data_IF_693946891168
#
_entry.id   IF_693946891168
#
_cell.length_a   1.000
_cell.length_b   1.000
_cell.length_c   1.000
_cell.angle_alpha   90.00
_cell.angle_beta   90.00
_cell.angle_gamma   90.00
#
_symmetry.space_group_name_H-M   'P 1'
#
loop_
_entity.id
_entity.type
_entity.pdbx_description
1 polymer ?
#
# COMPACT_ATOMS: atom_id res chain seq x y z
N UNK A 1 -26.14 -2.48 -22.84
CA UNK A 1 -25.63 -1.87 -22.22
C UNK A 1 -26.11 -1.06 -21.24
N UNK A 2 -27.83 -1.62 -20.44
CA UNK A 2 -28.04 -1.51 -19.27
C UNK A 2 -27.53 -1.75 -18.07
N UNK A 3 -26.78 -3.05 -18.25
CA UNK A 3 -26.23 -3.82 -17.41
C UNK A 3 -24.81 -3.28 -16.94
N UNK A 4 -24.32 -2.70 -17.80
CA UNK A 4 -23.11 -1.87 -17.12
C UNK A 4 -23.08 -0.44 -16.98
N UNK A 5 -23.82 0.18 -16.95
CA UNK A 5 -24.45 1.49 -16.31
C UNK A 5 -24.34 0.82 -14.71
N UNK A 6 -25.35 -0.16 -14.57
CA UNK A 6 -25.76 -0.56 -12.86
C UNK A 6 -24.27 -0.80 -12.44
N UNK A 7 -23.38 -0.94 -12.90
CA UNK A 7 -22.10 -1.94 -11.96
C UNK A 7 -21.38 -0.38 -11.89
N UNK A 8 -21.34 0.49 -12.73
CA UNK A 8 -19.88 1.90 -12.81
C UNK A 8 -20.88 2.65 -11.85
N UNK A 9 -22.20 2.39 -11.49
CA UNK A 9 -23.04 3.47 -10.19
C UNK A 9 -22.75 2.67 -8.91
N UNK A 10 -23.11 1.47 -8.93
CA UNK A 10 -22.41 0.79 -7.75
C UNK A 10 -21.50 0.97 -7.31
N UNK A 11 -20.67 1.33 -8.06
CA UNK A 11 -18.54 1.50 -7.86
C UNK A 11 -18.58 3.03 -7.24
N UNK A 12 -19.39 3.67 -7.86
CA UNK A 12 -18.97 5.17 -7.58
C UNK A 12 -19.64 5.55 -6.52
N UNK A 13 -20.66 4.84 -6.16
CA UNK A 13 -21.33 4.53 -4.50
C UNK A 13 -20.74 4.44 -3.96
N UNK A 14 -19.82 3.46 -4.06
CA UNK A 14 -18.60 2.70 -2.98
C UNK A 14 -17.54 3.46 -2.70
N UNK A 15 -17.08 3.77 -3.64
CA UNK A 15 -15.79 4.93 -3.67
C UNK A 15 -15.89 6.16 -3.09
N UNK A 16 -17.35 6.72 -3.29
CA UNK A 16 -18.20 8.17 -2.60
C UNK A 16 -18.10 8.25 -1.45
N UNK A 17 -18.84 6.88 -0.58
CA UNK A 17 -19.04 6.52 0.83
C UNK A 17 -17.87 6.38 1.54
N UNK A 18 -16.81 5.19 0.55
CA UNK A 18 -15.28 5.46 1.15
C UNK A 18 -14.48 6.57 1.17
N UNK A 19 -14.53 7.39 0.56
CA UNK A 19 -14.24 9.00 0.86
C UNK A 19 -14.64 9.65 1.98
N UNK A 20 -16.04 9.78 1.71
CA UNK A 20 -16.58 10.67 2.69
C UNK A 20 -15.81 9.66 4.16
N UNK A 21 -16.53 8.66 4.50
CA UNK A 21 -15.72 7.72 5.72
C UNK A 21 -14.42 8.28 5.68
N UNK A 22 -13.80 8.17 5.03
CA UNK A 22 -12.40 8.31 5.30
C UNK A 22 -11.86 9.87 5.59
N UNK A 23 -12.42 10.43 4.96
CA UNK A 23 -12.47 12.12 4.64
C UNK A 23 -12.73 12.48 6.08
N UNK A 24 -13.67 12.36 6.50
CA UNK A 24 -15.02 12.98 7.35
C UNK A 24 -15.27 14.17 6.82
N UNK A 25 -15.97 14.30 5.63
CA UNK A 25 -16.16 15.31 5.03
C UNK A 25 -17.38 15.15 3.87
N UNK A 26 -18.29 15.75 3.50
CA UNK A 26 -18.73 15.43 2.54
C UNK A 26 -18.65 15.34 1.01
N UNK A 27 -18.31 14.42 0.17
CA UNK A 27 -17.69 14.25 -1.66
C UNK A 27 -19.33 14.32 -2.14
N UNK A 28 -19.24 15.29 -2.81
CA UNK A 28 -19.98 15.37 -4.42
C UNK A 28 -19.18 14.98 -5.66
N UNK A 29 -19.32 13.95 -5.75
CA UNK A 29 -19.05 13.02 -7.33
C UNK A 29 -19.86 13.10 -8.63
N UNK A 30 -19.77 14.01 -9.48
CA UNK A 30 -20.47 13.64 -10.46
C UNK A 30 -19.77 13.66 -12.20
N UNK A 31 -20.74 13.06 -13.40
CA UNK A 31 -20.50 12.53 -14.04
C UNK A 31 -20.61 14.50 -15.08
N UNK A 32 -19.09 15.34 -14.96
CA UNK A 32 -19.65 16.25 -15.75
C UNK A 32 -19.36 15.93 -17.14
N UNK A 33 -20.54 16.30 -18.27
CA UNK A 33 -20.75 15.71 -19.46
C UNK A 33 -19.42 16.85 -20.61
N UNK A 34 -19.30 18.52 -19.93
CA UNK A 34 -18.77 19.25 -20.50
C UNK A 34 -17.25 19.00 -20.19
N UNK A 35 -16.63 18.78 -19.48
CA UNK A 35 -15.03 18.15 -19.29
C UNK A 35 -15.17 16.82 -19.77
N UNK A 36 -16.10 15.70 -19.40
CA UNK A 36 -15.77 14.95 -20.88
C UNK A 36 -15.39 14.90 -21.74
N UNK A 37 -16.73 15.75 -22.74
CA UNK A 37 -15.95 16.23 -24.42
C UNK A 37 -14.96 17.13 -24.91
N UNK A 38 -14.12 17.75 -23.33
CA UNK A 38 -12.81 18.70 -23.47
C UNK A 38 -11.63 17.43 -23.59
N UNK A 39 -12.16 16.19 -23.08
CA UNK A 39 -11.33 15.42 -23.37
C UNK A 39 -10.75 13.98 -24.27
N UNK A 40 -9.37 14.04 -24.78
CA UNK A 40 -9.50 12.95 -26.09
C UNK A 40 -10.34 11.40 -25.80
N UNK A 41 -10.80 11.42 -26.88
CA UNK A 41 -11.82 9.42 -26.98
C UNK A 41 -11.01 8.76 -26.36
N UNK A 42 -9.47 8.41 -26.46
CA UNK A 42 -8.36 7.62 -25.88
C UNK A 42 -8.38 8.13 -24.65
N UNK A 43 -8.55 9.17 -23.82
CA UNK A 43 -8.96 8.79 -22.36
C UNK A 43 -10.50 8.41 -21.86
N UNK A 44 -11.47 8.77 -22.97
CA UNK A 44 -12.80 8.44 -22.49
C UNK A 44 -13.20 7.00 -22.64
N UNK A 45 -12.36 6.34 -23.62
CA UNK A 45 -12.48 4.98 -23.81
C UNK A 45 -12.09 3.96 -22.69
N UNK A 46 -10.52 4.67 -22.11
CA UNK A 46 -9.88 3.56 -20.76
C UNK A 46 -10.49 3.69 -19.60
N UNK A 47 -11.21 5.36 -19.41
CA UNK A 47 -11.58 5.22 -18.01
C UNK A 47 -12.74 5.61 -18.22
N UNK A 48 -13.37 5.96 -16.75
CA UNK A 48 -15.07 6.13 -16.19
C UNK A 48 -13.93 7.42 -15.50
N UNK A 49 -14.46 8.89 -15.66
CA UNK A 49 -14.31 10.28 -15.35
C UNK A 49 -14.88 10.81 -14.26
N UNK A 50 -14.77 11.16 -13.22
CA UNK A 50 -15.11 12.23 -12.24
C UNK A 50 -15.33 13.28 -12.22
N UNK A 51 -15.89 14.78 -11.98
CA UNK A 51 -15.36 15.47 -11.09
C UNK A 51 -15.80 15.29 -9.80
N UNK A 52 -14.78 15.83 -8.88
CA UNK A 52 -15.02 15.19 -7.45
C UNK A 52 -14.64 16.35 -6.85
N UNK A 53 -15.79 17.34 -5.66
CA UNK A 53 -15.83 17.72 -4.85
C UNK A 53 -15.60 17.50 -3.63
N UNK A 54 -14.46 18.20 -2.85
CA UNK A 54 -14.32 17.88 -1.29
C UNK A 54 -13.87 19.36 -0.30
N UNK A 55 -14.38 19.13 -0.03
CA UNK A 55 -14.62 20.83 0.98
C UNK A 55 -13.82 22.40 0.33
N UNK A 56 -14.46 22.19 -0.70
CA UNK A 56 -14.61 23.02 -1.89
C UNK A 56 -13.37 22.85 -2.70
N UNK A 57 -12.84 22.11 -2.54
CA UNK A 57 -11.43 21.79 -3.63
C UNK A 57 -12.26 21.06 -4.42
N UNK A 58 -11.95 21.34 -5.67
CA UNK A 58 -12.83 20.67 -7.42
C UNK A 58 -11.82 20.15 -7.67
N UNK A 59 -11.52 18.79 -8.31
CA UNK A 59 -10.26 17.41 -8.25
C UNK A 59 -11.17 16.04 -9.49
N UNK A 60 -10.38 16.06 -10.36
CA UNK A 60 -10.51 14.67 -11.20
C UNK A 60 -10.74 13.55 -10.63
N UNK A 61 -11.42 12.69 -11.03
CA UNK A 61 -10.44 11.21 -10.81
C UNK A 61 -10.67 10.67 -11.77
N UNK A 62 -10.19 9.59 -12.51
CA UNK A 62 -9.64 8.33 -13.60
C UNK A 62 -10.21 7.33 -13.14
N UNK A 63 -10.69 6.54 -13.49
CA UNK A 63 -11.06 5.07 -12.66
C UNK A 63 -10.94 4.21 -14.41
N UNK A 64 -9.57 3.39 -13.96
CA UNK A 64 -9.36 2.31 -15.80
C UNK A 64 -10.33 1.72 -15.34
N UNK A 65 -10.86 1.07 -17.04
CA UNK A 65 -11.81 0.03 -17.30
C UNK A 65 -11.10 -1.60 -17.04
N UNK A 66 -9.96 -1.35 -17.62
CA UNK A 66 -9.36 -2.08 -17.62
C UNK A 66 -7.60 -2.12 -16.78
N UNK A 67 -7.21 -3.25 -16.75
CA UNK A 67 -5.92 -3.10 -16.14
C UNK A 67 -4.82 -2.46 -17.21
N UNK A 68 -4.22 -1.31 -16.28
CA UNK A 68 -3.24 -0.47 -17.07
C UNK A 68 -1.91 -0.22 -16.11
N UNK A 69 -1.28 0.01 -17.08
CA UNK A 69 0.60 -0.53 -16.62
C UNK A 69 0.75 1.21 -15.70
N UNK A 70 1.43 1.09 -14.88
CA UNK A 70 1.68 2.63 -14.59
C UNK A 70 2.63 3.61 -14.98
N UNK A 71 2.85 3.53 -16.13
CA UNK A 71 3.69 4.22 -17.38
C UNK A 71 2.22 5.12 -18.12
N UNK A 72 1.37 4.22 -18.29
CA UNK A 72 0.04 4.90 -18.95
C UNK A 72 -0.74 5.93 -18.08
N UNK A 73 -0.98 5.29 -16.99
CA UNK A 73 -1.47 5.88 -15.87
C UNK A 73 -1.42 7.33 -15.52
N UNK A 74 0.84 7.13 -15.43
CA UNK A 74 1.26 8.75 -14.87
C UNK A 74 0.87 9.55 -16.21
N UNK A 75 1.06 9.27 -17.62
CA UNK A 75 0.63 9.71 -18.60
C UNK A 75 -0.56 10.63 -18.94
N UNK A 76 -1.53 9.48 -18.70
CA UNK A 76 -2.74 9.59 -18.85
C UNK A 76 -3.48 10.50 -18.33
N UNK A 77 -3.42 10.85 -16.43
CA UNK A 77 -3.79 11.41 -15.67
C UNK A 77 -3.03 12.92 -15.64
N UNK A 78 -1.36 13.04 -16.09
CA UNK A 78 -1.10 13.90 -16.51
C UNK A 78 -1.79 14.90 -17.60
N UNK A 79 -2.24 14.00 -18.47
CA UNK A 79 -3.17 14.35 -19.72
C UNK A 79 -4.28 15.14 -19.30
N UNK A 80 -4.40 14.51 -18.33
CA UNK A 80 -6.42 14.87 -17.86
C UNK A 80 -5.72 16.30 -16.91
N UNK A 81 -4.96 16.57 -16.17
CA UNK A 81 -4.82 17.53 -15.48
C UNK A 81 -4.38 18.90 -16.32
N UNK A 82 -3.65 18.54 -17.72
CA UNK A 82 -3.10 19.44 -18.32
C UNK A 82 -4.67 20.24 -19.02
N UNK A 83 -5.42 19.52 -19.14
CA UNK A 83 -6.78 19.73 -20.10
C UNK A 83 -7.76 20.18 -19.38
N UNK A 84 -7.74 19.94 -18.40
CA UNK A 84 -8.87 20.39 -17.10
C UNK A 84 -8.60 21.62 -16.08
N UNK A 85 -7.03 21.65 -16.03
CA UNK A 85 -6.25 22.35 -15.01
C UNK A 85 -7.05 22.20 -13.40
N UNK A 86 -7.31 21.02 -13.44
CA UNK A 86 -7.86 20.13 -12.09
C UNK A 86 -6.69 19.48 -11.66
N UNK A 87 -6.34 19.08 -10.60
CA UNK A 87 -5.92 18.15 -10.06
C UNK A 87 -6.26 16.91 -10.43
N UNK A 88 -5.83 15.46 -10.62
CA UNK A 88 -5.96 14.09 -10.83
C UNK A 88 -5.92 13.19 -10.14
N UNK A 89 -6.71 12.81 -9.57
CA UNK A 89 -6.38 11.20 -8.91
C UNK A 89 -6.44 10.05 -9.70
N UNK A 90 -6.13 8.98 -9.38
CA UNK A 90 -6.83 7.70 -10.19
C UNK A 90 -6.86 7.28 -9.04
N UNK A 91 -8.51 6.20 -9.82
CA UNK A 91 -9.07 5.36 -8.22
C UNK A 91 -8.76 4.05 -9.08
N UNK A 92 -8.58 2.85 -8.14
CA UNK A 92 -8.29 1.88 -8.12
C UNK A 92 -9.10 0.78 -7.00
N UNK A 93 -9.07 -0.35 -7.83
CA UNK A 93 -9.80 -1.42 -7.48
C UNK A 93 -8.95 -2.13 -6.24
N UNK A 94 -7.66 -1.91 -7.30
CA UNK A 94 -6.43 -3.38 -6.21
C UNK A 94 -5.21 -2.43 -6.83
N UNK A 95 -4.04 -2.60 -6.43
CA UNK A 95 -2.99 -2.44 -6.89
C UNK A 95 -1.46 -3.81 -6.22
N UNK A 96 -0.27 -3.70 -6.51
CA UNK A 96 0.49 -4.08 -6.30
C UNK A 96 1.28 -3.24 -5.27
N UNK A 97 1.88 -3.54 -4.01
CA UNK A 97 2.56 -3.19 -3.36
C UNK A 97 3.39 -1.73 -4.04
N UNK A 98 4.48 -2.52 -4.84
CA UNK A 98 5.27 -1.87 -5.82
C UNK A 98 4.64 -0.97 -6.54
N UNK A 99 3.72 -0.86 -7.17
CA UNK A 99 2.68 0.30 -7.52
C UNK A 99 2.55 1.37 -7.06
N UNK A 100 1.95 0.67 -6.09
CA UNK A 100 1.43 1.81 -4.78
C UNK A 100 2.67 2.74 -4.50
N UNK A 101 3.76 2.31 -3.93
CA UNK A 101 5.10 2.74 -3.01
C UNK A 101 5.22 3.70 -4.22
N UNK A 102 5.52 3.24 -5.82
CA UNK A 102 5.75 3.92 -6.83
C UNK A 102 5.30 5.10 -7.09
N UNK A 103 3.80 4.98 -6.69
CA UNK A 103 3.38 6.28 -6.98
C UNK A 103 2.81 6.84 -5.82
N UNK A 104 3.40 7.08 -4.93
CA UNK A 104 3.58 7.65 -3.67
C UNK A 104 4.79 8.56 -3.68
N UNK A 105 5.83 8.00 -4.30
CA UNK A 105 7.56 8.38 -4.22
C UNK A 105 6.88 9.41 -5.32
N UNK A 106 6.62 9.58 -6.18
CA UNK A 106 6.30 10.10 -7.22
C UNK A 106 5.28 11.34 -7.22
N UNK A 107 4.52 11.46 -6.00
CA UNK A 107 3.87 12.53 -5.71
C UNK A 107 2.26 11.97 -6.32
N UNK A 108 2.11 11.22 -6.44
CA UNK A 108 0.73 10.76 -7.77
C UNK A 108 -0.22 10.40 -7.12
N UNK A 109 -1.74 11.17 -6.89
CA UNK A 109 -2.77 11.18 -6.31
C UNK A 109 -3.70 9.55 -6.78
N UNK A 110 -3.81 9.08 -5.85
CA UNK A 110 -4.70 8.17 -6.01
C UNK A 110 -5.72 7.71 -4.51
N UNK A 111 -6.39 6.52 -4.94
CA UNK A 111 -7.16 6.45 -4.41
C UNK A 111 -7.70 4.57 -4.42
N UNK A 112 -7.33 3.68 -3.65
CA UNK A 112 -7.74 1.96 -3.76
C UNK A 112 -8.75 1.96 -2.70
N UNK A 113 -9.58 1.51 -3.00
CA UNK A 113 -11.27 1.20 -2.63
C UNK A 113 -10.85 0.37 -1.54
N UNK A 114 -11.81 1.07 -0.50
CA UNK A 114 -11.79 0.63 1.12
C UNK A 114 -10.17 0.23 1.72
N UNK A 115 -9.24 0.90 0.95
CA UNK A 115 -7.45 0.86 1.34
C UNK A 115 -7.07 1.75 1.84
N UNK A 116 -6.89 2.70 0.70
CA UNK A 116 -5.92 3.96 0.81
C UNK A 116 -6.27 4.91 0.06
N UNK A 117 -6.06 5.82 0.71
CA UNK A 117 -6.45 7.10 -0.27
C UNK A 117 -5.01 8.41 0.39
N UNK A 118 -4.65 8.68 -1.04
CA UNK A 118 -3.02 9.64 -1.56
C UNK A 118 -3.52 10.83 -1.91
N UNK A 119 -3.81 11.97 -1.52
CA UNK A 119 -4.53 12.92 -2.51
C UNK A 119 -3.61 14.52 -1.92
N UNK A 120 -2.16 14.21 -1.88
CA UNK A 120 -1.58 15.56 -1.70
C UNK A 120 -1.66 16.85 -1.76
N UNK A 121 -2.61 17.10 -2.76
CA UNK A 121 -3.30 18.56 -3.03
C UNK A 121 -4.61 19.04 -2.21
N UNK A 122 -4.36 18.07 -1.45
CA UNK A 122 -5.83 18.67 -0.11
C UNK A 122 -4.82 17.99 0.94
N UNK A 123 -3.43 17.71 1.31
CA UNK A 123 -2.86 17.22 2.50
C UNK A 123 -3.19 15.92 2.81
N UNK A 124 -4.20 15.43 1.85
CA UNK A 124 -4.05 13.76 2.87
C UNK A 124 -3.25 12.61 2.41
N UNK A 125 -3.03 12.23 3.10
CA UNK A 125 -2.57 10.59 2.90
C UNK A 125 -3.07 9.67 4.19
N UNK A 126 -4.01 8.98 3.76
CA UNK A 126 -4.42 8.45 4.49
C UNK A 126 -4.58 6.83 4.29
N UNK A 127 -4.06 6.06 4.95
CA UNK A 127 -4.36 4.59 4.49
C UNK A 127 -4.90 3.80 5.62
N UNK A 128 -5.73 2.84 5.17
CA UNK A 128 -6.23 1.68 5.74
C UNK A 128 -5.13 0.57 5.75
N UNK A 129 -4.21 0.68 6.34
CA UNK A 129 -3.26 -0.62 6.18
C UNK A 129 -3.91 -1.85 5.68
N UNK A 130 -3.10 -2.04 4.33
CA UNK A 130 -3.16 -3.34 4.16
C UNK A 130 -2.26 -4.06 5.16
N UNK A 131 -2.05 -3.50 6.31
CA UNK A 131 -1.82 -4.24 7.80
C UNK A 131 -2.25 -5.52 7.52
N UNK A 132 -2.01 -6.67 7.26
CA UNK A 132 -1.98 -7.94 7.71
C UNK A 132 -2.10 -7.11 9.86
N UNK A 133 -3.73 -7.51 9.65
CA UNK A 133 -3.58 -7.03 11.48
C UNK A 133 -2.75 -8.61 12.01
N UNK A 134 -1.54 -7.46 11.99
CA UNK A 134 -0.52 -8.52 12.66
C UNK A 134 -1.04 -9.05 14.01
N UNK A 135 -1.01 -10.49 14.47
CA UNK A 135 -1.73 -10.62 15.70
C UNK A 135 -0.80 -9.75 16.95
N UNK A 136 -1.18 -9.40 17.76
CA UNK A 136 -0.56 -8.85 18.61
C UNK A 136 0.82 -9.77 19.68
N UNK A 137 1.71 -9.18 19.36
CA UNK A 137 2.88 -9.84 19.84
C UNK A 137 3.38 -8.91 20.77
N UNK A 138 3.66 -9.91 22.53
CA UNK A 138 4.39 -8.94 23.12
C UNK A 138 5.68 -9.66 23.45
N UNK A 139 5.85 -10.99 22.76
CA UNK A 139 7.11 -11.66 23.13
C UNK A 139 6.96 -12.34 21.79
N UNK A 140 8.48 -12.52 21.22
CA UNK A 140 8.48 -13.26 19.63
C UNK A 140 8.14 -15.00 20.26
N UNK A 141 8.13 -15.63 18.84
CA UNK A 141 7.76 -17.05 19.14
C UNK A 141 9.10 -17.40 19.33
N UNK A 142 9.45 -18.79 19.72
CA UNK A 142 10.71 -19.66 19.54
C UNK A 142 11.30 -19.61 18.65
N UNK A 143 10.33 -20.47 17.32
CA UNK A 143 10.72 -20.23 15.62
C UNK A 143 11.12 -18.48 15.57
N UNK A 144 10.93 -17.70 15.79
CA UNK A 144 11.38 -15.84 15.25
C UNK A 144 12.63 -15.98 16.21
N UNK A 145 12.72 -15.94 17.36
CA UNK A 145 13.72 -16.73 18.13
C UNK A 145 14.94 -16.55 17.71
N UNK A 146 14.67 -18.22 17.38
CA UNK A 146 15.70 -19.13 16.92
C UNK A 146 15.86 -18.36 15.08
N UNK A 147 15.15 -18.13 14.89
CA UNK A 147 15.59 -17.56 13.09
C UNK A 147 16.38 -16.21 13.71
N UNK A 148 16.16 -15.23 14.50
CA UNK A 148 16.95 -14.07 14.66
C UNK A 148 18.32 -14.57 15.28
N UNK A 149 18.20 -15.16 15.87
CA UNK A 149 19.86 -15.77 16.90
C UNK A 149 20.34 -15.93 15.58
N UNK A 150 20.16 -16.69 14.93
CA UNK A 150 20.51 -17.95 13.43
C UNK A 150 20.91 -16.55 12.36
N UNK A 151 19.97 -15.53 12.23
CA UNK A 151 20.59 -14.68 11.04
C UNK A 151 21.60 -13.61 12.31
N UNK A 152 21.70 -13.55 13.01
CA UNK A 152 22.44 -12.38 14.22
C UNK A 152 24.28 -13.89 13.76
N UNK A 153 23.58 -14.35 14.27
CA UNK A 153 24.97 -15.58 14.56
C UNK A 153 25.63 -15.65 12.90
N UNK A 154 24.77 -16.10 11.87
CA UNK A 154 25.19 -16.23 10.60
C UNK A 154 25.50 -15.19 9.84
N UNK A 155 25.03 -13.69 10.20
CA UNK A 155 24.96 -12.87 9.60
C UNK A 155 24.47 -12.70 8.35
N UNK A 156 22.97 -12.86 8.40
CA UNK A 156 22.11 -12.84 7.08
C UNK A 156 21.94 -11.49 6.62
N UNK A 157 22.46 -11.28 5.29
CA UNK A 157 22.38 -10.18 4.19
C UNK A 157 21.60 -10.59 3.51
N UNK A 158 20.45 -9.81 3.56
CA UNK A 158 18.98 -9.40 2.19
C UNK A 158 18.47 -11.40 1.57
N UNK A 159 18.12 -12.07 3.12
CA UNK A 159 17.94 -13.36 3.13
C UNK A 159 16.50 -12.95 3.11
N UNK A 160 16.27 -13.83 1.98
CA UNK A 160 14.60 -13.90 1.50
C UNK A 160 14.04 -15.07 2.70
N UNK A 161 12.20 -14.88 2.52
CA UNK A 161 11.74 -15.84 3.25
C UNK A 161 11.71 -17.20 2.98
N UNK A 162 11.93 -17.15 1.49
CA UNK A 162 12.16 -18.36 1.21
C UNK A 162 13.49 -19.12 1.79
N UNK A 163 14.46 -18.53 2.23
CA UNK A 163 16.12 -18.80 2.25
C UNK A 163 15.95 -19.33 4.00
N UNK A 164 15.20 -18.61 4.53
CA UNK A 164 15.41 -18.32 5.70
C UNK A 164 14.41 -19.72 6.58
N UNK A 165 13.26 -20.28 5.28
CA UNK A 165 12.63 -21.48 5.36
C UNK A 165 13.25 -22.60 5.58
N UNK A 166 14.40 -22.43 4.47
CA UNK A 166 15.06 -23.60 4.17
C UNK A 166 16.47 -23.77 4.82
N UNK A 167 16.79 -22.50 5.47
CA UNK A 167 17.87 -22.72 6.61
C UNK A 167 17.32 -23.28 8.24
N UNK A 168 15.95 -22.90 8.63
CA UNK A 168 15.10 -23.28 9.81
C UNK A 168 14.69 -24.54 9.60
N UNK A 169 14.80 -25.25 8.53
CA UNK A 169 13.53 -26.65 8.27
C UNK A 169 12.41 -26.48 8.38
N UNK A 170 11.81 -24.85 7.89
CA UNK A 170 10.31 -24.81 8.08
C UNK A 170 9.63 -24.67 6.87
N UNK A 171 8.28 -24.90 6.97
CA UNK A 171 7.25 -24.09 5.36
C UNK A 171 7.55 -22.60 5.69
N UNK A 172 7.49 -22.27 4.35
CA UNK A 172 7.42 -21.00 3.91
C UNK A 172 6.73 -20.14 4.80
N UNK A 173 5.32 -20.52 4.87
CA UNK A 173 4.33 -20.07 5.85
C UNK A 173 4.46 -19.71 7.26
N UNK A 174 5.63 -20.74 7.92
CA UNK A 174 5.72 -20.56 9.29
C UNK A 174 7.01 -19.83 9.15
N UNK A 175 8.03 -19.69 8.08
CA UNK A 175 8.98 -18.76 8.14
C UNK A 175 8.35 -17.20 7.98
N UNK A 176 6.95 -16.97 6.74
CA UNK A 176 6.45 -15.49 7.04
C UNK A 176 6.46 -15.08 8.36
N UNK A 177 5.41 -15.78 8.89
CA UNK A 177 5.08 -15.75 10.14
C UNK A 177 6.06 -15.11 11.23
N UNK A 178 7.18 -15.61 11.15
CA UNK A 178 8.18 -14.95 11.86
C UNK A 178 8.79 -13.55 11.32
N UNK A 179 8.92 -13.36 9.86
CA UNK A 179 8.76 -11.84 9.98
C UNK A 179 8.00 -11.39 9.97
N UNK A 180 6.45 -11.77 10.04
CA UNK A 180 5.00 -10.84 10.66
C UNK A 180 5.77 -10.56 11.85
N UNK A 181 5.93 -11.17 13.05
CA UNK A 181 6.22 -11.11 13.94
C UNK A 181 7.52 -9.94 14.83
N UNK A 182 8.47 -10.28 12.97
CA UNK A 182 9.30 -8.96 13.80
C UNK A 182 8.58 -7.76 13.27
N UNK A 183 8.27 -7.77 12.07
CA UNK A 183 7.41 -6.76 11.28
C UNK A 183 6.64 -5.39 12.49
N UNK A 184 5.75 -6.49 12.92
CA UNK A 184 5.01 -6.21 14.34
C UNK A 184 5.66 -5.31 15.45
N UNK A 185 6.77 -6.33 15.69
CA UNK A 185 7.62 -5.10 16.75
C UNK A 185 8.68 -4.20 16.46
N UNK A 186 8.04 -3.91 15.21
CA UNK A 186 9.20 -3.02 14.53
C UNK A 186 10.73 -3.06 14.79
N UNK A 187 11.43 -4.40 14.82
CA UNK A 187 12.80 -4.69 14.63
C UNK A 187 13.51 -4.13 13.93
N UNK A 188 14.55 -3.79 13.57
CA UNK A 188 15.37 -3.06 12.42
C UNK A 188 15.94 -3.69 11.89
N UNK A 189 15.70 -4.79 11.48
CA UNK A 189 16.28 -6.49 10.58
C UNK A 189 15.81 -6.56 9.16
N UNK A 190 14.28 -5.85 9.06
CA UNK A 190 13.70 -6.10 7.85
C UNK A 190 13.75 -5.19 6.68
N UNK A 191 14.02 -5.44 5.53
CA UNK A 191 14.04 -4.64 4.35
C UNK A 191 13.74 -5.38 3.30
N UNK A 192 13.30 -4.81 2.23
CA UNK A 192 12.57 -5.35 0.71
C UNK A 192 13.96 -5.50 -0.15
N UNK A 193 13.90 -6.49 -0.71
CA UNK A 193 14.85 -6.49 -2.02
C UNK A 193 13.34 -6.87 -3.58
N UNK A 194 13.14 -5.90 -4.19
CA UNK A 194 12.02 -6.21 -5.08
C UNK A 194 11.06 -5.96 -4.54
N UNK A 195 10.53 -7.29 -4.75
CA UNK A 195 8.93 -7.56 -4.25
C UNK A 195 9.50 -8.58 -2.94
N UNK A 196 10.09 -8.88 -2.62
CA UNK A 196 10.29 -10.02 -1.12
C UNK A 196 10.87 -9.11 0.20
N UNK A 197 10.01 -9.78 1.02
CA UNK A 197 10.83 -9.15 2.51
C UNK A 197 12.12 -10.14 2.33
N UNK A 198 13.18 -9.08 3.45
CA UNK A 198 14.58 -10.12 3.48
C UNK A 198 14.67 -9.14 5.04
N UNK A 199 15.22 -10.70 5.32
CA UNK A 199 16.22 -10.10 6.50
C UNK A 199 17.67 -9.67 6.08
N UNK A 200 17.66 -8.64 7.14
CA UNK A 200 19.32 -7.89 6.80
C UNK A 200 19.95 -7.62 8.24
N UNK A 201 20.91 -7.95 8.96
CA UNK A 201 21.39 -8.03 9.63
C UNK A 201 22.64 -6.64 9.87
N UNK A 202 22.17 -5.29 10.66
CA UNK A 202 23.15 -4.21 10.57
C UNK A 202 24.27 -4.79 11.19
N UNK A 203 25.40 -4.08 10.59
CA UNK A 203 26.50 -3.76 11.87
C UNK A 203 26.88 -3.68 12.79
N UNK A 204 25.96 -2.76 13.25
CA UNK A 204 26.09 -1.67 14.28
C UNK A 204 24.69 -3.11 15.60
N UNK A 205 25.45 -4.41 15.81
CA UNK A 205 24.46 -5.00 16.50
C UNK A 205 24.71 -4.74 17.92
N UNK A 206 25.00 -3.65 18.33
CA UNK A 206 25.05 -3.49 19.68
C UNK A 206 23.44 -2.57 20.28
N UNK A 207 22.95 -2.40 18.86
CA UNK A 207 21.96 -1.39 18.86
C UNK A 207 20.72 -2.50 18.54
N UNK A 208 20.54 -3.28 18.02
CA UNK A 208 19.96 -4.21 17.36
C UNK A 208 19.64 -5.13 18.86
N UNK A 209 20.98 -5.43 19.35
CA UNK A 209 20.97 -6.46 20.83
C UNK A 209 19.62 -5.41 21.62
N UNK A 210 19.94 -3.98 21.99
CA UNK A 210 19.20 -3.64 22.82
C UNK A 210 17.64 -3.52 22.62
N UNK A 211 17.06 -3.90 20.84
CA UNK A 211 15.28 -4.07 20.97
C UNK A 211 15.33 -5.32 21.29
N UNK A 212 16.18 -5.94 20.68
CA UNK A 212 15.37 -7.38 20.54
C UNK A 212 15.50 -8.32 22.09
N UNK A 213 16.26 -7.95 22.87
CA UNK A 213 16.67 -8.37 24.56
C UNK A 213 15.39 -8.41 25.34
N UNK A 214 14.08 -7.13 24.96
CA UNK A 214 13.33 -7.35 25.56
C UNK A 214 11.73 -7.86 25.25
N UNK A 215 12.20 -8.37 23.89
CA UNK A 215 11.38 -9.28 23.24
C UNK A 215 11.03 -10.56 23.26
N UNK A 216 12.37 -11.33 23.89
CA UNK A 216 12.75 -12.77 23.82
C UNK A 216 12.19 -13.66 24.98
N UNK A 217 11.82 -14.45 24.52
CA UNK A 217 11.34 -15.28 25.73
C UNK A 217 12.07 -15.69 26.56
N UNK A 218 13.56 -16.07 26.50
CA UNK A 218 14.88 -16.55 27.22
C UNK A 218 15.06 -15.50 28.20
N UNK A 219 14.68 -15.22 29.64
CA UNK A 219 14.97 -14.25 30.23
C UNK A 219 16.40 -14.91 30.67
N UNK A 220 17.71 -14.00 29.88
CA UNK A 220 18.68 -14.45 30.58
C UNK A 220 19.04 -13.93 32.03
N UNK A 221 18.01 -13.69 32.73
CA UNK A 221 17.79 -13.49 34.35
C UNK A 221 18.52 -14.79 34.78
N UNK A 222 18.41 -15.86 34.22
CA UNK A 222 18.33 -17.66 34.50
C UNK A 222 19.29 -18.09 34.24
N UNK A 223 20.74 -17.72 34.24
CA UNK A 223 21.94 -18.22 33.80
C UNK A 223 22.96 -17.79 34.49
#
# INVERSE_FOLDING_TARGET
MRRKKSHIYKKVISMREFLEKTLRQNVIMTENKEVYKKLPLAYRGRYDIFTVETNGVLWMAIHPKDDIGLVVLRRDRAGVEKITGLNCAVFLDRTTFYIKEKMIEEGIPFVIDRKQVFLPFIGYLLSKGNERELAPVHLISFLTQKMLLMAIYERWNEVKVSDAAKRLEVSTKSASRCFDELEYLNIDVLGMKGKSRVIDIPDEREQLWQQIKMVLRLSLIHI
#
